data_IF_741305999013
#
_entry.id   IF_741305999013
#
_cell.length_a   1.000
_cell.length_b   1.000
_cell.length_c   1.000
_cell.angle_alpha   90.00
_cell.angle_beta   90.00
_cell.angle_gamma   90.00
#
_symmetry.space_group_name_H-M   'P 1'
#
loop_
_entity.id
_entity.type
_entity.pdbx_description
1 polymer ?
#
# COMPACT_ATOMS: atom_id res chain seq x y z
N UNK A 1 -58.03 5.46 -33.33
CA UNK A 1 -56.83 5.17 -33.88
C UNK A 1 -56.26 6.52 -34.76
N UNK A 2 -55.29 6.54 -34.22
CA UNK A 2 -53.80 6.85 -35.43
C UNK A 2 -52.55 7.23 -34.37
N UNK A 3 -51.71 7.10 -35.13
CA UNK A 3 -50.37 7.93 -34.51
C UNK A 3 -49.79 6.82 -32.83
N UNK A 4 -48.50 6.54 -33.11
CA UNK A 4 -47.21 7.08 -33.73
C UNK A 4 -45.87 5.84 -33.41
N UNK A 5 -45.24 5.50 -34.23
CA UNK A 5 -44.21 4.89 -33.75
C UNK A 5 -43.16 5.22 -33.45
N UNK A 6 -43.03 5.32 -32.02
CA UNK A 6 -41.47 5.64 -31.24
C UNK A 6 -40.94 4.66 -30.75
N UNK A 7 -40.06 3.85 -31.85
CA UNK A 7 -39.12 3.00 -31.42
C UNK A 7 -38.16 4.42 -31.37
N UNK A 8 -37.64 3.96 -29.60
CA UNK A 8 -36.73 4.88 -29.17
C UNK A 8 -35.87 3.96 -28.85
N UNK A 9 -34.46 4.16 -30.19
CA UNK A 9 -33.02 3.01 -29.66
C UNK A 9 -32.99 3.50 -28.29
N UNK A 10 -32.99 3.05 -27.56
CA UNK A 10 -31.83 3.09 -26.68
C UNK A 10 -30.61 2.81 -27.12
N UNK A 11 -29.32 3.58 -26.96
CA UNK A 11 -28.13 3.56 -27.19
C UNK A 11 -27.69 2.18 -26.23
N UNK A 12 -27.45 1.17 -26.93
CA UNK A 12 -26.49 0.59 -26.26
C UNK A 12 -25.35 1.13 -25.92
N UNK A 13 -25.07 1.80 -24.90
CA UNK A 13 -23.94 2.19 -24.15
C UNK A 13 -22.85 1.27 -23.86
N UNK A 14 -22.43 0.23 -24.41
CA UNK A 14 -21.01 -0.66 -24.13
C UNK A 14 -20.19 0.67 -23.76
N UNK A 15 -20.09 1.07 -22.19
CA UNK A 15 -18.75 1.13 -21.80
C UNK A 15 -17.79 0.80 -22.01
N UNK A 16 -17.32 0.32 -23.28
CA UNK A 16 -15.78 0.28 -23.57
C UNK A 16 -15.06 0.68 -22.64
N UNK A 17 -14.33 -0.16 -21.31
CA UNK A 17 -13.26 0.16 -20.38
C UNK A 17 -12.43 0.16 -20.99
N UNK A 18 -12.39 1.18 -21.97
CA UNK A 18 -11.11 1.33 -22.65
C UNK A 18 -10.18 2.22 -21.43
N UNK A 19 -9.05 1.25 -20.83
CA UNK A 19 -8.35 2.15 -19.74
C UNK A 19 -7.26 3.02 -20.30
N UNK A 20 -7.42 4.43 -20.11
CA UNK A 20 -6.66 5.06 -20.88
C UNK A 20 -5.02 5.16 -20.89
N UNK A 21 -3.76 5.71 -21.38
CA UNK A 21 -2.62 4.86 -20.83
C UNK A 21 -2.40 5.61 -19.49
N UNK A 22 -2.73 6.83 -19.08
CA UNK A 22 -3.06 8.19 -17.95
C UNK A 22 -3.81 6.78 -16.57
N UNK A 23 -4.60 6.24 -16.93
CA UNK A 23 -5.30 5.37 -15.86
C UNK A 23 -4.04 3.91 -15.49
N UNK A 24 -3.40 2.94 -16.71
CA UNK A 24 -2.14 2.23 -16.40
C UNK A 24 -1.17 2.77 -15.48
N UNK A 25 -0.97 4.21 -16.06
CA UNK A 25 0.69 4.76 -15.22
C UNK A 25 0.30 5.10 -13.95
N UNK A 26 -1.25 5.56 -13.48
CA UNK A 26 -1.42 5.51 -12.46
C UNK A 26 -2.20 4.28 -11.21
N UNK A 27 -2.53 3.29 -12.01
CA UNK A 27 -3.01 2.14 -11.39
C UNK A 27 -0.85 1.70 -10.93
N UNK A 28 -0.50 1.45 -12.30
CA UNK A 28 1.03 1.34 -11.99
C UNK A 28 1.69 1.60 -10.42
N UNK A 29 1.36 3.26 -10.27
CA UNK A 29 1.71 4.08 -9.69
C UNK A 29 1.30 3.45 -7.96
N UNK A 30 0.39 3.53 -7.92
CA UNK A 30 -0.57 3.05 -6.78
C UNK A 30 -0.10 1.43 -6.20
N UNK A 31 -0.16 0.50 -7.10
CA UNK A 31 0.78 -0.54 -6.82
C UNK A 31 1.55 -1.16 -6.35
N UNK A 32 2.72 -0.43 -6.97
CA UNK A 32 3.94 0.02 -6.07
C UNK A 32 3.99 0.45 -5.33
N UNK A 33 3.14 1.53 -4.73
CA UNK A 33 3.27 2.52 -3.03
C UNK A 33 2.69 1.37 -2.40
N UNK A 34 2.06 0.61 -2.71
CA UNK A 34 0.98 -0.25 -1.00
C UNK A 34 2.54 -1.56 -1.38
N UNK A 35 3.21 -2.08 -2.40
CA UNK A 35 3.87 -2.73 -1.96
C UNK A 35 5.30 -2.06 -0.93
N UNK A 36 5.62 -1.32 -1.29
CA UNK A 36 6.66 -0.54 -0.64
C UNK A 36 6.11 -0.08 0.93
N UNK A 37 5.11 0.09 1.22
CA UNK A 37 4.58 0.42 2.61
C UNK A 37 4.58 -0.88 3.10
N UNK A 38 4.07 -2.14 2.43
CA UNK A 38 4.04 -3.03 2.95
C UNK A 38 5.22 -4.02 3.33
N UNK A 39 6.17 -3.68 2.67
CA UNK A 39 7.69 -4.08 3.13
C UNK A 39 8.60 -3.03 4.23
N UNK A 40 8.14 -1.88 4.13
CA UNK A 40 8.29 -1.01 5.13
C UNK A 40 7.86 -1.62 6.70
N UNK A 41 6.50 -2.09 6.56
CA UNK A 41 5.64 -2.35 7.71
C UNK A 41 6.30 -3.97 8.02
N UNK A 42 6.87 -4.67 7.10
CA UNK A 42 7.55 -5.93 7.43
C UNK A 42 8.68 -5.57 8.02
N UNK A 43 9.69 -4.74 7.57
CA UNK A 43 10.69 -4.26 8.25
C UNK A 43 10.58 -3.74 9.34
N UNK A 44 9.92 -3.16 10.04
CA UNK A 44 9.57 -3.07 11.36
C UNK A 44 8.84 -3.60 12.33
N UNK A 45 8.24 -4.71 11.80
CA UNK A 45 7.44 -5.64 12.72
C UNK A 45 8.75 -7.17 12.41
N UNK A 46 9.47 -7.29 11.72
CA UNK A 46 10.80 -8.15 11.67
C UNK A 46 11.82 -8.15 11.88
N UNK A 47 12.18 -6.78 11.89
CA UNK A 47 13.81 -6.65 12.07
C UNK A 47 14.79 -6.47 10.68
N UNK A 48 14.27 -6.98 9.48
CA UNK A 48 14.65 -7.13 8.65
C UNK A 48 14.87 -6.35 7.57
N UNK A 49 15.27 -6.44 6.40
CA UNK A 49 16.08 -5.50 5.60
C UNK A 49 14.91 -5.09 4.41
N UNK A 50 15.18 -4.25 3.35
CA UNK A 50 13.98 -4.37 2.62
C UNK A 50 13.76 -5.13 1.36
N UNK A 51 15.10 -6.00 1.16
CA UNK A 51 14.87 -7.24 0.36
C UNK A 51 14.23 -8.28 0.68
N UNK A 52 14.63 -8.91 2.12
CA UNK A 52 14.06 -10.16 2.76
C UNK A 52 12.49 -9.83 2.43
N UNK A 53 12.29 -8.99 2.95
CA UNK A 53 10.98 -8.13 3.28
C UNK A 53 9.78 -8.42 1.95
N UNK A 54 10.54 -7.95 0.77
CA UNK A 54 9.99 -8.34 -0.12
C UNK A 54 9.84 -9.91 -0.62
N UNK A 55 10.95 -10.49 -0.68
CA UNK A 55 10.99 -11.80 -0.78
C UNK A 55 9.92 -12.77 0.15
N UNK A 56 9.76 -12.12 0.86
CA UNK A 56 8.29 -12.59 2.15
C UNK A 56 6.75 -12.50 1.16
N UNK A 57 7.14 -11.54 1.01
CA UNK A 57 5.50 -10.92 0.08
C UNK A 57 5.79 -11.83 -1.26
N UNK A 58 6.77 -11.92 -1.85
CA UNK A 58 6.71 -12.55 -3.30
C UNK A 58 6.68 -14.02 -2.92
N UNK A 59 7.01 -14.47 -1.82
CA UNK A 59 6.76 -16.31 -1.29
C UNK A 59 5.76 -16.52 -1.34
N UNK A 60 4.80 -15.51 -0.71
CA UNK A 60 3.16 -16.06 -0.13
C UNK A 60 2.74 -15.96 -1.34
N UNK A 61 3.38 -14.79 -2.26
CA UNK A 61 2.26 -14.78 -3.79
C UNK A 61 2.16 -15.92 -4.62
N UNK A 62 3.58 -16.68 -4.72
CA UNK A 62 3.69 -17.47 -5.03
C UNK A 62 3.36 -18.75 -4.80
N UNK A 63 3.21 -18.86 -3.56
CA UNK A 63 2.82 -20.77 -2.69
C UNK A 63 1.61 -20.59 -2.98
N UNK A 64 0.75 -19.51 -2.96
CA UNK A 64 -0.71 -19.30 -3.24
C UNK A 64 -1.41 -18.98 -4.24
N UNK A 65 -0.21 -18.62 -5.28
CA UNK A 65 -1.08 -18.38 -6.30
C UNK A 65 -1.78 -16.96 -6.64
N UNK A 66 -1.93 -15.82 -5.44
CA UNK A 66 -2.54 -14.86 -5.11
C UNK A 66 -1.71 -13.25 -5.47
N UNK A 67 -1.87 -12.37 -6.73
CA UNK A 67 -1.39 -11.44 -7.07
C UNK A 67 -0.55 -10.86 -5.74
N UNK A 68 0.56 -10.04 -6.00
CA UNK A 68 1.61 -9.62 -4.90
C UNK A 68 1.00 -8.61 -4.06
N UNK A 69 0.06 -7.63 -5.05
CA UNK A 69 -0.40 -6.64 -4.83
C UNK A 69 -2.07 -6.88 -3.69
N UNK A 70 -2.57 -7.55 -4.10
CA UNK A 70 -3.62 -7.89 -3.18
C UNK A 70 -2.64 -8.41 -1.46
N UNK A 71 -1.58 -9.61 -1.51
CA UNK A 71 -1.13 -9.86 -0.37
C UNK A 71 -0.83 -8.84 0.43
N UNK A 72 -0.13 -7.74 -0.47
CA UNK A 72 0.46 -6.00 0.02
C UNK A 72 -0.65 -6.02 1.24
N UNK A 73 -1.46 -5.18 0.33
CA UNK A 73 -2.52 -4.75 0.78
C UNK A 73 -3.42 -5.31 2.03
N UNK A 74 -3.41 -6.92 1.92
CA UNK A 74 -3.93 -7.64 3.11
C UNK A 74 -3.35 -7.62 4.32
N UNK A 75 -1.81 -7.76 4.18
CA UNK A 75 -0.75 -7.64 5.18
C UNK A 75 -0.61 -6.31 6.16
N UNK A 76 -0.78 -5.51 4.93
CA UNK A 76 -1.03 -3.88 5.51
C UNK A 76 -2.06 -3.56 6.77
N UNK A 77 -3.61 -4.19 6.25
CA UNK A 77 -4.56 -3.92 6.79
C UNK A 77 -4.65 -4.81 7.55
N UNK A 78 -4.53 -5.66 8.11
CA UNK A 78 -3.95 -7.19 9.55
C UNK A 78 -3.16 -6.33 10.18
N UNK A 79 -1.87 -5.49 9.35
CA UNK A 79 -0.55 -5.41 10.58
C UNK A 79 -1.38 -3.63 11.20
N UNK A 80 -2.50 -2.61 10.36
CA UNK A 80 -2.56 -2.07 11.12
C UNK A 80 -3.88 -2.23 12.28
N UNK A 81 -4.90 -3.25 12.04
CA UNK A 81 -5.55 -3.54 12.90
C UNK A 81 -5.03 -4.15 14.15
N UNK A 82 -3.80 -4.46 13.66
CA UNK A 82 -3.30 -5.09 15.00
C UNK A 82 -2.18 -4.22 16.28
N UNK A 83 -1.91 -3.38 15.56
CA UNK A 83 -1.52 -2.20 15.83
C UNK A 83 -2.18 -1.23 16.81
N UNK A 84 -3.55 -1.56 16.18
CA UNK A 84 -4.82 -0.32 17.03
C UNK A 84 -5.49 -1.43 18.21
N UNK A 85 -5.04 -2.72 18.30
CA UNK A 85 -5.19 -3.89 19.51
C UNK A 85 -4.12 -3.91 20.54
N UNK A 86 -2.94 -3.67 20.02
CA UNK A 86 -1.86 -3.60 20.88
C UNK A 86 -1.83 -3.01 21.95
N UNK A 87 -1.04 -3.62 22.94
CA UNK A 87 -0.72 -2.55 24.45
C UNK A 87 -0.34 -0.80 24.14
N UNK A 88 -0.77 -0.28 25.23
CA UNK A 88 -0.07 0.93 25.19
C UNK A 88 1.07 1.28 25.35
N UNK A 89 2.34 0.33 26.41
CA UNK A 89 3.39 1.04 26.32
C UNK A 89 3.95 0.72 24.67
N UNK A 90 3.74 -0.44 23.50
CA UNK A 90 4.56 -0.50 22.72
C UNK A 90 4.26 1.01 21.49
N UNK A 91 3.16 1.00 22.10
CA UNK A 91 2.54 2.93 20.85
C UNK A 91 3.61 3.65 21.88
N UNK A 92 3.84 4.17 22.78
CA UNK A 92 4.28 4.98 23.60
C UNK A 92 6.02 4.82 23.33
N UNK A 93 6.63 3.77 22.83
CA UNK A 93 8.07 3.56 22.70
C UNK A 93 7.98 3.99 20.88
N UNK A 94 7.38 3.88 20.28
CA UNK A 94 7.21 3.92 18.85
C UNK A 94 7.08 5.90 19.08
N UNK A 95 5.96 6.41 19.41
CA UNK A 95 5.98 7.93 20.01
C UNK A 95 7.15 8.57 20.41
N UNK A 96 7.98 8.05 21.68
CA UNK A 96 9.08 8.66 22.04
C UNK A 96 10.44 8.75 20.62
N UNK A 97 10.33 7.38 19.99
CA UNK A 97 11.44 7.36 18.74
C UNK A 97 11.12 8.50 18.05
N UNK A 98 9.34 8.56 17.75
CA UNK A 98 9.27 9.71 16.48
C UNK A 98 9.57 10.95 17.14
N UNK A 99 9.15 10.99 18.17
CA UNK A 99 9.18 12.76 18.76
C UNK A 99 10.75 12.75 18.89
N UNK A 100 11.71 12.15 19.13
CA UNK A 100 13.04 12.63 19.56
C UNK A 100 14.09 12.71 18.27
N UNK A 101 13.61 12.02 17.07
CA UNK A 101 14.11 11.58 15.85
C UNK A 101 15.00 12.61 15.10
N UNK A 102 14.06 14.22 15.45
CA UNK A 102 14.93 15.25 15.04
C UNK A 102 16.79 15.63 16.25
N UNK A 103 16.47 15.54 17.60
CA UNK A 103 17.21 15.21 18.05
C UNK A 103 18.43 13.97 17.65
N UNK A 104 18.31 12.96 17.21
CA UNK A 104 19.18 12.32 16.66
C UNK A 104 19.94 12.66 15.65
N UNK A 105 19.51 13.36 14.23
CA UNK A 105 19.23 13.92 13.21
C UNK A 105 20.52 15.15 12.86
N UNK A 106 20.38 16.10 14.57
CA UNK A 106 20.82 16.83 14.92
C UNK A 106 22.50 16.68 15.39
N UNK A 107 22.24 15.83 16.31
CA UNK A 107 23.29 15.06 16.68
C UNK A 107 24.39 14.13 15.46
N UNK A 108 23.71 13.50 14.46
CA UNK A 108 24.72 12.68 13.74
C UNK A 108 25.36 14.27 12.49
N UNK A 109 24.27 15.19 12.14
CA UNK A 109 25.16 16.33 11.81
C UNK A 109 26.28 16.97 12.69
N UNK A 110 26.13 17.33 14.21
CA UNK A 110 27.29 17.62 14.47
C UNK A 110 28.54 16.91 14.59
N UNK A 111 28.47 15.81 14.30
CA UNK A 111 29.40 14.58 14.05
C UNK A 111 30.46 14.76 13.19
N UNK A 112 29.81 15.12 11.97
CA UNK A 112 29.92 14.93 10.19
C UNK A 112 30.86 16.26 9.90
N UNK A 113 30.48 17.43 10.83
CA UNK A 113 31.20 18.75 10.76
C UNK A 113 32.53 18.58 11.64
N UNK A 114 32.88 17.67 12.50
CA UNK A 114 33.81 17.48 13.35
C UNK A 114 34.88 16.43 13.19
#
# INVERSE_FOLDING_TARGET
MQSERQRMAIPCQDPSHTKTEADAVYEFGVNRAIIEQAKGMLMFVYGIDPDEAFDRLREQSQQNNVKLRLIAKQVLSDLVELARTSSPARRMEHDLLLRTAHQRISDAAARQQA
#
